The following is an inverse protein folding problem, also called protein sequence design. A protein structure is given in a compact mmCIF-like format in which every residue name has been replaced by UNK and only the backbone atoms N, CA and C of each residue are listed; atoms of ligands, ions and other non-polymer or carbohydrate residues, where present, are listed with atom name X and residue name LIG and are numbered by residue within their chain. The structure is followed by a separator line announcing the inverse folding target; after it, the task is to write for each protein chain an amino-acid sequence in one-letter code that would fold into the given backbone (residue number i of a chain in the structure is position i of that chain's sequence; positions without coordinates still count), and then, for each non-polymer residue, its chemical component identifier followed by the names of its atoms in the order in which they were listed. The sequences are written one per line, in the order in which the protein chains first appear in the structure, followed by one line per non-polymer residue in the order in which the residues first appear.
data_IF_471562567376
#
_entry.id   IF_471562567376
#
_cell.length_a   1.000
_cell.length_b   1.000
_cell.length_c   1.000
_cell.angle_alpha   90.00
_cell.angle_beta   90.00
_cell.angle_gamma   90.00
#
_symmetry.space_group_name_H-M   'P 1'
#
loop_
_entity.id
_entity.type
_entity.pdbx_description
1 polymer ?
#
# COMPACT_ATOMS: atom_id res chain seq x y z
N UNK A 1 6.77 -31.93 4.01
CA UNK A 1 5.83 -31.48 4.49
C UNK A 1 6.21 -31.03 5.94
N UNK A 2 6.86 -31.42 6.78
CA UNK A 2 7.29 -31.10 8.13
C UNK A 2 7.69 -29.59 7.90
N UNK A 3 8.32 -29.61 7.23
CA UNK A 3 9.14 -28.02 7.14
C UNK A 3 8.08 -26.94 6.80
N UNK A 4 7.52 -27.51 5.75
CA UNK A 4 6.50 -26.79 5.17
C UNK A 4 4.98 -25.84 6.00
N UNK A 5 5.06 -27.50 7.15
CA UNK A 5 3.91 -26.88 8.24
C UNK A 5 4.31 -25.67 8.98
N UNK A 6 6.02 -26.03 9.22
CA UNK A 6 6.71 -25.30 10.66
C UNK A 6 6.65 -23.97 9.51
N UNK A 7 7.25 -23.47 8.42
CA UNK A 7 6.92 -22.38 7.66
C UNK A 7 5.59 -21.82 8.07
N UNK A 8 4.96 -22.56 7.95
CA UNK A 8 3.15 -21.70 7.73
C UNK A 8 2.74 -21.17 9.26
N UNK A 9 3.36 -21.72 9.98
CA UNK A 9 2.59 -21.88 11.18
C UNK A 9 3.59 -20.37 11.82
N UNK A 10 4.67 -20.09 11.64
CA UNK A 10 6.14 -19.31 11.88
C UNK A 10 5.00 -17.95 11.19
N UNK A 11 4.81 -17.89 9.79
CA UNK A 11 4.35 -16.94 8.88
C UNK A 11 2.96 -16.49 9.51
N UNK A 12 2.48 -17.47 9.60
CA UNK A 12 0.57 -16.94 10.22
C UNK A 12 1.07 -16.46 11.62
N UNK A 13 1.74 -16.83 12.66
CA UNK A 13 2.46 -15.83 13.66
C UNK A 13 3.25 -14.77 13.83
N UNK A 14 4.05 -14.40 12.73
CA UNK A 14 4.34 -13.31 12.32
C UNK A 14 3.24 -12.30 11.67
N UNK A 15 2.44 -12.79 10.65
CA UNK A 15 1.30 -12.05 10.45
C UNK A 15 0.41 -11.48 11.35
N UNK A 16 0.17 -12.51 12.33
CA UNK A 16 -0.79 -12.24 13.30
C UNK A 16 -0.09 -11.30 14.70
N UNK A 17 1.02 -11.36 15.20
CA UNK A 17 1.80 -10.45 15.54
C UNK A 17 2.30 -8.93 14.72
N UNK A 18 2.10 -8.80 13.74
CA UNK A 18 2.20 -7.31 13.05
C UNK A 18 0.81 -6.70 12.97
N UNK A 19 -0.17 -7.83 12.87
CA UNK A 19 -1.67 -7.38 12.92
C UNK A 19 -2.36 -7.34 13.77
N UNK A 20 -1.51 -7.20 15.03
CA UNK A 20 -2.23 -7.41 16.46
C UNK A 20 -2.63 -5.92 16.42
N UNK A 21 -2.47 -4.89 16.78
CA UNK A 21 -2.93 -3.53 16.65
C UNK A 21 -4.17 -3.35 15.96
N UNK A 22 -4.18 -3.54 14.78
CA UNK A 22 -5.16 -2.86 13.52
C UNK A 22 -6.55 -3.77 13.68
N UNK A 23 -6.19 -5.30 14.31
CA UNK A 23 -7.46 -6.17 14.62
C UNK A 23 -7.79 -5.80 15.96
N UNK A 24 -6.65 -5.41 17.01
CA UNK A 24 -7.20 -5.18 18.23
C UNK A 24 -8.65 -3.61 18.29
N UNK A 25 -8.12 -2.78 17.51
CA UNK A 25 -8.92 -1.30 17.13
C UNK A 25 -9.88 -2.01 16.73
N UNK A 26 -9.85 -2.73 15.43
CA UNK A 26 -10.97 -3.14 14.99
C UNK A 26 -12.18 -3.43 15.38
N UNK A 27 -11.59 -4.78 16.53
CA UNK A 27 -12.84 -5.23 17.03
C UNK A 27 -13.49 -4.35 18.37
N UNK A 28 -12.80 -3.66 18.88
CA UNK A 28 -12.76 -2.31 19.74
C UNK A 28 -14.55 -1.40 19.00
N UNK A 29 -14.00 -1.17 17.98
CA UNK A 29 -15.66 -0.51 17.16
C UNK A 29 -15.98 -1.42 16.94
N UNK A 30 -16.04 -2.33 16.44
CA UNK A 30 -17.40 -3.27 16.25
C UNK A 30 -17.82 -3.71 17.33
N UNK A 31 -17.66 -3.68 18.31
CA UNK A 31 -18.04 -3.64 20.21
C UNK A 31 -18.67 -2.93 20.63
N UNK A 32 -18.08 -1.95 19.87
CA UNK A 32 -19.28 -0.13 20.79
C UNK A 32 -19.99 -0.02 19.45
N UNK A 33 -19.74 -0.59 17.98
CA UNK A 33 -21.23 -0.35 17.38
C UNK A 33 -22.54 -0.97 17.31
N UNK A 34 -21.71 -2.61 18.16
CA UNK A 34 -22.84 -3.61 18.52
C UNK A 34 -23.14 -3.12 19.74
N UNK A 35 -23.18 -2.38 20.85
CA UNK A 35 -23.14 -2.14 22.03
C UNK A 35 -24.01 -0.90 21.80
N UNK A 36 -23.15 0.52 21.38
CA UNK A 36 -23.67 1.72 21.36
C UNK A 36 -24.66 2.50 20.05
N UNK A 37 -24.54 1.57 18.72
CA UNK A 37 -24.89 1.62 17.30
C UNK A 37 -24.51 2.99 17.12
N UNK A 38 -23.27 3.43 17.78
CA UNK A 38 -22.44 4.38 17.47
C UNK A 38 -21.09 4.74 17.84
N UNK A 39 -20.03 5.17 17.20
CA UNK A 39 -18.87 5.11 17.74
C UNK A 39 -18.56 6.46 18.13
N UNK A 40 -18.40 6.94 19.25
CA UNK A 40 -17.88 8.36 19.94
C UNK A 40 -16.40 8.66 19.15
N UNK A 41 -16.23 9.98 18.98
CA UNK A 41 -15.11 10.11 17.83
C UNK A 41 -13.74 10.28 19.05
N UNK A 42 -13.88 10.66 20.36
CA UNK A 42 -13.02 10.51 21.25
C UNK A 42 -12.55 9.19 21.34
N UNK A 43 -12.95 8.01 21.50
CA UNK A 43 -12.58 6.94 21.38
C UNK A 43 -12.23 5.77 19.57
N UNK A 44 -12.76 6.64 18.74
CA UNK A 44 -12.18 6.48 17.53
C UNK A 44 -10.48 6.54 17.93
N UNK A 45 -10.22 5.16 17.54
CA UNK A 45 -8.49 5.15 17.39
C UNK A 45 -8.27 5.09 16.00
N UNK A 46 -6.71 5.99 15.56
CA UNK A 46 -6.23 6.49 14.76
C UNK A 46 -5.97 5.27 14.08
N UNK A 47 -6.34 4.79 13.22
CA UNK A 47 -6.03 3.55 12.05
C UNK A 47 -6.28 2.60 11.68
N UNK A 48 -7.70 2.17 11.74
CA UNK A 48 -8.60 0.98 11.90
C UNK A 48 -8.41 0.95 10.32
N UNK A 49 -8.75 1.61 9.45
CA UNK A 49 -8.90 1.16 8.06
C UNK A 49 -8.17 1.72 7.01
N UNK A 50 -7.40 1.79 5.96
CA UNK A 50 -7.23 0.04 5.85
C UNK A 50 -7.11 -1.16 6.42
N UNK A 51 -6.27 -0.94 7.69
CA UNK A 51 -5.07 -1.69 8.34
C UNK A 51 -6.07 -3.38 8.49
N UNK A 52 -7.18 -2.88 9.36
CA UNK A 52 -8.17 -3.94 10.01
C UNK A 52 -8.55 -5.05 8.72
N UNK A 53 -9.21 -4.26 7.64
CA UNK A 53 -9.43 -5.01 6.29
C UNK A 53 -7.94 -5.58 5.84
N UNK A 54 -6.64 -5.28 5.77
CA UNK A 54 -5.48 -5.79 5.00
C UNK A 54 -4.83 -7.04 5.89
N UNK A 55 -5.34 -6.77 7.58
CA UNK A 55 -4.91 -7.97 8.43
C UNK A 55 -6.24 -8.98 7.89
N UNK A 56 -7.42 -8.72 8.16
CA UNK A 56 -7.89 -9.78 8.07
C UNK A 56 -8.06 -10.49 6.35
N UNK A 57 -7.54 -10.15 5.34
CA UNK A 57 -7.58 -10.40 4.20
C UNK A 57 -5.96 -10.92 4.25
N UNK A 58 -4.76 -10.66 4.75
CA UNK A 58 -3.59 -11.38 4.41
C UNK A 58 -3.78 -12.81 5.17
N UNK A 59 -3.92 -12.79 6.95
CA UNK A 59 -4.35 -13.55 7.85
C UNK A 59 -4.86 -14.74 6.84
N UNK A 60 -6.51 -14.35 6.41
CA UNK A 60 -7.21 -15.29 6.17
C UNK A 60 -6.27 -16.01 4.48
N UNK A 61 -5.81 -15.30 3.96
CA UNK A 61 -4.86 -16.06 2.48
C UNK A 61 -3.71 -16.64 2.89
N UNK A 62 -3.08 -16.36 4.36
CA UNK A 62 -1.88 -17.59 4.74
C UNK A 62 -2.62 -18.44 5.52
N UNK A 63 -3.49 -18.86 5.97
CA UNK A 63 -4.36 -19.95 6.88
C UNK A 63 -5.22 -20.80 5.41
N UNK A 64 -5.44 -20.17 4.08
CA UNK A 64 -5.93 -21.21 3.11
C UNK A 64 -4.93 -21.78 2.50
N UNK A 65 -3.88 -20.83 2.41
CA UNK A 65 -2.51 -20.99 1.25
C UNK A 65 -1.79 -22.51 1.13
N UNK A 66 -1.78 -23.19 2.48
CA UNK A 66 -1.46 -24.93 2.56
C UNK A 66 -2.29 -24.93 1.55
N UNK A 67 -3.46 -25.24 2.02
CA UNK A 67 -4.50 -25.96 1.40
C UNK A 67 -4.98 -25.52 -0.02
N UNK A 68 -4.81 -24.67 -0.61
CA UNK A 68 -4.45 -24.14 -2.04
C UNK A 68 -3.19 -24.85 -2.89
N UNK A 69 -1.90 -24.66 -2.02
CA UNK A 69 -1.00 -25.11 -2.40
C UNK A 69 -1.10 -26.95 -2.70
N UNK A 70 -1.67 -27.26 -1.77
CA UNK A 70 -1.84 -29.08 -2.00
C UNK A 70 -2.82 -29.33 -3.50
N UNK A 71 -3.83 -28.68 -3.53
CA UNK A 71 -4.69 -29.03 -4.53
C UNK A 71 -5.01 -27.98 -5.66
N UNK A 72 -4.78 -26.96 -5.68
CA UNK A 72 -4.69 -26.00 -7.01
C UNK A 72 -3.48 -25.49 -7.88
N UNK A 73 -2.21 -25.78 -7.12
CA UNK A 73 -0.68 -26.23 -7.09
C UNK A 73 -0.34 -24.40 -8.07
N UNK A 74 -0.33 -24.27 -9.55
CA UNK A 74 -0.06 -23.46 -9.70
C UNK A 74 -1.13 -22.27 -9.67
N UNK A 75 -2.00 -22.55 -9.56
CA UNK A 75 -3.05 -21.77 -9.40
C UNK A 75 -3.27 -21.31 -7.39
N UNK A 76 -2.40 -21.59 -6.66
CA UNK A 76 -2.67 -21.07 -5.47
C UNK A 76 -2.59 -19.70 -5.08
N UNK A 77 -1.23 -19.21 -5.75
CA UNK A 77 -1.08 -17.66 -5.30
C UNK A 77 -2.40 -16.80 -6.08
N UNK A 78 -2.99 -16.57 -7.52
CA UNK A 78 -3.90 -16.26 -8.22
C UNK A 78 -5.15 -16.50 -7.05
N UNK A 79 -5.73 -17.83 -6.60
CA UNK A 79 -6.26 -18.04 -5.98
C UNK A 79 -6.52 -17.15 -4.88
N UNK A 80 -5.44 -17.53 -3.69
CA UNK A 80 -4.99 -16.85 -2.57
C UNK A 80 -5.36 -15.12 -2.59
N UNK A 81 -4.72 -14.54 -3.33
CA UNK A 81 -4.76 -13.07 -3.84
C UNK A 81 -6.49 -12.75 -4.13
N UNK A 82 -7.06 -13.56 -5.09
CA UNK A 82 -8.19 -13.16 -5.63
C UNK A 82 -9.00 -13.21 -4.09
N UNK A 83 -9.48 -14.28 -3.28
CA UNK A 83 -9.85 -14.19 -2.01
C UNK A 83 -9.24 -13.18 -1.15
N UNK A 84 -7.81 -13.38 -0.69
CA UNK A 84 -7.84 -11.69 0.34
C UNK A 84 -8.07 -10.57 -0.91
N UNK A 85 -8.19 -10.38 -2.02
CA UNK A 85 -9.30 -8.87 -2.68
C UNK A 85 -10.47 -8.77 -2.10
N UNK A 86 -11.46 -9.78 -2.28
CA UNK A 86 -12.47 -9.83 -1.93
C UNK A 86 -12.70 -9.86 -0.08
N UNK A 87 -11.94 -10.68 0.45
CA UNK A 87 -12.34 -10.00 1.57
C UNK A 87 -11.87 -8.91 2.13
N UNK A 88 -10.61 -8.07 1.62
CA UNK A 88 -10.32 -6.64 2.15
C UNK A 88 -11.08 -5.42 1.26
N UNK A 89 -11.72 -6.26 0.60
CA UNK A 89 -13.09 -4.76 -0.26
C UNK A 89 -14.51 -4.95 0.74
N UNK A 90 -14.96 -6.46 1.17
CA UNK A 90 -15.77 -6.93 1.92
C UNK A 90 -15.70 -5.78 3.40
N UNK A 91 -14.90 -6.36 3.71
CA UNK A 91 -14.34 -6.17 5.37
C UNK A 91 -14.19 -4.27 5.24
N UNK A 92 -13.79 -3.19 4.42
CA UNK A 92 -14.00 -2.12 4.21
C UNK A 92 -14.80 -1.44 3.84
N UNK A 93 -16.10 -2.37 2.99
CA UNK A 93 -17.23 -1.96 2.55
C UNK A 93 -18.24 -1.86 4.15
N UNK A 94 -17.90 -2.82 4.68
CA UNK A 94 -18.56 -3.11 5.80
C UNK A 94 -18.05 -2.13 7.31
N UNK A 95 -17.07 -1.83 6.88
CA UNK A 95 -16.53 -0.78 8.02
C UNK A 95 -16.81 0.57 7.70
N UNK A 96 -16.64 0.74 6.37
CA UNK A 96 -17.24 2.40 6.13
C UNK A 96 -18.61 2.59 6.45
N UNK A 97 -19.44 1.94 6.39
CA UNK A 97 -20.84 2.06 6.44
C UNK A 97 -21.05 2.20 7.73
N UNK A 98 -20.17 2.22 8.92
CA UNK A 98 -20.34 2.77 10.26
C UNK A 98 -20.81 4.07 10.53
N UNK A 99 -21.23 4.30 11.88
CA UNK A 99 -21.79 6.19 12.10
C UNK A 99 -20.93 6.47 13.42
N UNK A 100 -20.36 7.56 13.14
CA UNK A 100 -19.54 8.05 14.17
C UNK A 100 -20.40 9.30 14.82
N UNK A 101 -20.32 9.47 16.26
CA UNK A 101 -21.24 10.44 16.63
C UNK A 101 -19.48 11.32 17.36
N UNK A 102 -19.66 13.04 17.12
CA UNK A 102 -19.06 13.73 17.77
C UNK A 102 -19.99 14.85 18.29
N UNK A 103 -19.54 15.77 19.27
CA UNK A 103 -20.47 16.69 20.30
C UNK A 103 -21.54 17.59 19.05
N UNK A 104 -20.75 17.96 17.88
CA UNK A 104 -21.56 18.69 17.00
C UNK A 104 -22.04 17.86 15.63
N UNK A 105 -22.32 16.71 15.76
CA UNK A 105 -22.75 15.99 14.39
C UNK A 105 -22.59 14.90 14.61
N UNK A 106 -23.34 14.10 13.71
CA UNK A 106 -23.10 12.13 13.55
C UNK A 106 -23.11 12.08 11.91
N UNK A 107 -21.61 11.52 11.66
CA UNK A 107 -20.83 11.21 10.63
C UNK A 107 -20.43 9.99 9.92
N UNK A 108 -20.77 9.76 8.97
CA UNK A 108 -20.45 8.04 8.28
C UNK A 108 -18.34 8.09 8.95
N UNK A 109 -18.22 6.86 9.28
CA UNK A 109 -16.62 6.50 9.01
C UNK A 109 -15.43 6.80 8.16
N UNK A 110 -16.05 6.61 6.97
CA UNK A 110 -15.42 7.12 5.58
C UNK A 110 -15.06 8.94 5.98
N UNK A 111 -16.56 9.26 6.31
CA UNK A 111 -15.67 10.71 6.27
C UNK A 111 -15.11 11.21 7.09
N UNK A 112 -15.08 10.65 8.29
CA UNK A 112 -13.95 11.22 9.61
C UNK A 112 -13.17 10.31 9.07
N UNK A 113 -12.83 9.57 8.58
CA UNK A 113 -11.18 9.23 8.17
C UNK A 113 -10.48 9.94 7.38
N UNK A 114 -11.08 10.45 6.44
CA UNK A 114 -11.02 11.52 5.50
C UNK A 114 -10.36 12.98 6.25
N UNK A 115 -11.10 13.07 6.86
CA UNK A 115 -11.14 14.39 7.94
C UNK A 115 -9.81 14.69 8.63
N UNK A 116 -9.34 12.99 9.44
CA UNK A 116 -8.13 12.50 10.25
C UNK A 116 -6.75 12.72 8.95
N UNK A 117 -6.88 12.90 7.92
CA UNK A 117 -6.19 12.67 6.86
C UNK A 117 -5.28 14.04 6.41
N UNK A 118 -6.38 15.24 6.89
CA UNK A 118 -6.25 16.29 6.30
C UNK A 118 -6.09 17.53 7.15
N UNK A 119 -6.60 17.43 8.65
CA UNK A 119 -6.54 18.31 9.47
C UNK A 119 -5.95 17.55 10.67
N UNK A 120 -5.40 18.18 11.50
CA UNK A 120 -5.29 17.62 13.43
C UNK A 120 -6.70 18.75 13.67
N UNK A 121 -7.22 17.69 14.75
CA UNK A 121 -8.58 17.98 15.27
C UNK A 121 -8.58 19.30 16.32
N UNK A 122 -7.77 19.95 16.30
CA UNK A 122 -7.29 21.55 17.48
C UNK A 122 -7.42 22.42 16.87
N UNK A 123 -7.40 22.41 15.31
CA UNK A 123 -6.95 23.47 14.57
C UNK A 123 -8.27 23.95 13.74
N UNK A 124 -9.46 23.59 14.06
CA UNK A 124 -10.35 23.80 13.14
C UNK A 124 -11.23 25.11 13.27
N UNK A 125 -10.59 26.30 14.15
CA UNK A 125 -11.34 27.88 14.04
C UNK A 125 -11.13 28.64 13.40
N UNK A 126 -10.44 29.18 12.46
CA UNK A 126 -10.03 30.14 11.64
C UNK A 126 -9.15 29.84 10.55
N UNK A 127 -9.87 29.73 9.20
CA UNK A 127 -9.39 30.36 8.08
C UNK A 127 -10.30 30.11 7.22
N UNK A 128 -10.12 31.08 5.92
CA UNK A 128 -11.47 31.30 5.06
C UNK A 128 -10.91 30.95 3.85
N UNK A 129 -9.78 30.05 3.01
CA UNK A 129 -9.97 29.56 2.07
C UNK A 129 -8.83 27.91 2.37
N UNK A 130 -9.37 27.03 1.82
CA UNK A 130 -8.20 25.53 1.88
C UNK A 130 -8.69 24.91 1.33
N UNK A 131 -7.77 23.64 0.62
CA UNK A 131 -8.25 22.21 0.37
C UNK A 131 -9.22 21.87 1.73
N UNK A 132 -9.45 22.30 2.52
CA UNK A 132 -10.71 21.51 3.41
C UNK A 132 -11.70 21.92 3.20
N UNK A 133 -11.95 23.38 2.57
CA UNK A 133 -13.38 23.55 2.07
C UNK A 133 -14.09 23.00 0.60
N UNK A 134 -12.69 22.59 0.00
CA UNK A 134 -13.36 21.92 -1.67
C UNK A 134 -13.78 20.27 -1.08
N UNK A 135 -12.61 19.86 0.15
CA UNK A 135 -13.20 18.46 0.39
C UNK A 135 -14.75 18.34 1.44
N UNK A 136 -14.86 19.30 2.55
CA UNK A 136 -16.16 19.09 2.85
C UNK A 136 -17.61 19.51 1.84
N UNK A 137 -17.02 20.26 0.94
CA UNK A 137 -18.22 20.61 0.30
C UNK A 137 -18.72 19.48 -0.54
N UNK A 138 -17.70 19.71 -1.34
CA UNK A 138 -18.40 18.29 -2.53
C UNK A 138 -17.61 17.12 -2.67
N UNK A 139 -18.52 15.89 -2.37
CA UNK A 139 -17.65 14.58 -1.80
C UNK A 139 -17.58 13.61 -2.80
N UNK A 140 -16.47 13.18 -3.39
CA UNK A 140 -15.87 12.02 -4.37
C UNK A 140 -15.84 11.09 -4.08
N UNK A 141 -15.92 9.78 -4.01
CA UNK A 141 -15.61 8.07 -3.58
C UNK A 141 -14.36 7.87 -4.47
N UNK A 142 -14.02 8.66 -5.38
CA UNK A 142 -12.93 8.51 -5.95
C UNK A 142 -11.28 8.79 -5.12
N UNK A 143 -11.75 9.80 -4.03
CA UNK A 143 -10.58 9.55 -3.30
C UNK A 143 -9.48 8.73 -2.58
N UNK A 144 -10.87 7.41 -2.64
CA UNK A 144 -10.07 6.26 -2.07
C UNK A 144 -9.50 5.15 -2.56
N UNK A 145 -9.18 5.57 -4.06
CA UNK A 145 -8.26 4.92 -5.19
C UNK A 145 -6.96 4.81 -4.81
N UNK A 146 -6.83 6.34 -4.28
CA UNK A 146 -5.14 6.18 -3.83
C UNK A 146 -4.74 5.16 -2.48
N UNK A 147 -5.62 5.21 -1.49
CA UNK A 147 -5.45 3.75 -0.59
C UNK A 147 -6.07 2.72 -0.93
N UNK A 148 -6.62 2.29 -1.57
CA UNK A 148 -6.79 1.00 -2.27
C UNK A 148 -6.00 0.62 -3.40
N UNK A 149 -5.50 1.33 -4.01
CA UNK A 149 -4.00 0.63 -4.50
C UNK A 149 -2.86 0.42 -4.04
N UNK A 150 -2.66 1.83 -2.81
CA UNK A 150 -2.04 1.32 -1.84
C UNK A 150 -1.88 -0.27 -0.86
N UNK A 151 -3.21 -0.49 -0.74
CA UNK A 151 -4.11 -1.85 0.01
C UNK A 151 -3.60 -3.00 -0.80
N UNK A 152 -3.97 -2.83 -1.94
CA UNK A 152 -3.45 -3.94 -3.15
C UNK A 152 -2.12 -4.31 -3.15
N UNK A 153 -1.26 -2.87 -3.77
CA UNK A 153 -0.04 -3.69 -3.94
C UNK A 153 0.42 -3.82 -2.38
N UNK A 154 0.14 -3.61 -1.62
CA UNK A 154 0.65 -4.15 -0.15
C UNK A 154 0.23 -5.56 0.27
N UNK A 155 -0.99 -6.18 0.29
CA UNK A 155 -1.48 -7.50 0.43
C UNK A 155 -0.82 -8.55 -0.94
N UNK A 156 -0.48 -8.56 -2.37
CA UNK A 156 -0.29 -8.76 -3.12
C UNK A 156 1.14 -9.49 -2.94
N UNK A 157 2.07 -7.97 -2.42
CA UNK A 157 3.69 -8.14 -2.53
C UNK A 157 3.63 -9.35 -1.03
N UNK A 158 3.11 -9.09 0.21
CA UNK A 158 3.09 -10.10 0.74
C UNK A 158 2.89 -10.89 0.64
N UNK A 159 1.49 -11.47 0.31
CA UNK A 159 1.82 -12.79 -0.32
C UNK A 159 2.21 -13.05 -1.32
N UNK A 160 2.94 -12.96 -2.29
CA UNK A 160 3.90 -13.51 -2.61
C UNK A 160 5.42 -13.60 -2.32
N UNK A 161 5.91 -13.20 -1.19
CA UNK A 161 6.80 -13.23 -0.58
C UNK A 161 6.56 -14.89 0.15
N UNK A 162 5.05 -14.95 1.02
CA UNK A 162 5.10 -16.18 1.98
C UNK A 162 4.97 -17.15 1.04
N UNK A 163 3.88 -17.16 -0.37
CA UNK A 163 3.81 -18.13 -1.29
C UNK A 163 4.98 -18.44 -1.51
N UNK A 164 6.21 -17.66 -2.49
CA UNK A 164 7.22 -18.00 -2.93
C UNK A 164 8.42 -18.68 -1.83
N UNK A 165 8.37 -18.12 -0.76
CA UNK A 165 9.34 -18.69 0.25
C UNK A 165 8.73 -19.98 -0.03
N UNK A 166 7.47 -20.68 0.39
CA UNK A 166 6.74 -22.05 0.11
C UNK A 166 6.75 -22.96 -0.98
N UNK A 167 6.97 -22.02 -2.27
CA UNK A 167 7.52 -22.75 -2.82
C UNK A 167 8.72 -23.06 -2.90
N UNK A 168 9.59 -22.61 -2.65
CA UNK A 168 11.22 -22.69 -2.80
C UNK A 168 11.43 -23.91 -1.87
N UNK A 169 10.56 -24.10 -0.43
CA UNK A 169 10.45 -25.51 0.49
C UNK A 169 9.93 -26.55 -0.09
N UNK A 170 8.93 -26.39 -1.06
CA UNK A 170 8.77 -27.61 -1.93
C UNK A 170 9.61 -28.20 -3.17
N UNK A 171 9.62 -27.43 -3.79
CA UNK A 171 10.60 -27.23 -5.15
C UNK A 171 11.95 -27.74 -4.90
N UNK A 172 12.88 -27.21 -4.04
CA UNK A 172 13.87 -26.75 -3.82
C UNK A 172 15.00 -26.24 -4.92
N UNK A 173 13.91 -24.85 -5.69
CA UNK A 173 14.36 -24.72 -6.56
C UNK A 173 14.63 -23.20 -6.31
N UNK A 174 16.02 -22.83 -6.65
CA UNK A 174 16.03 -20.92 -5.74
C UNK A 174 16.60 -20.13 -6.84
N UNK A 175 16.38 -20.66 -7.71
CA UNK A 175 15.86 -19.52 -9.00
C UNK A 175 15.24 -17.99 -8.52
N UNK A 176 14.29 -18.12 -8.10
CA UNK A 176 13.62 -16.56 -7.79
C UNK A 176 13.98 -16.07 -6.60
N UNK A 177 15.19 -17.08 -5.53
CA UNK A 177 15.34 -16.62 -4.03
C UNK A 177 15.94 -15.17 -4.23
N UNK A 178 16.45 -14.74 -4.55
CA UNK A 178 17.17 -13.61 -4.71
C UNK A 178 16.20 -11.97 -5.05
N UNK A 179 15.39 -12.77 -5.95
CA UNK A 179 13.90 -12.04 -6.11
C UNK A 179 13.15 -11.46 -5.14
N UNK A 180 13.17 -12.78 -4.57
CA UNK A 180 12.23 -12.55 -3.33
C UNK A 180 12.74 -12.18 -2.32
N UNK A 181 13.95 -12.15 -2.16
CA UNK A 181 14.84 -11.54 -0.76
C UNK A 181 14.07 -9.89 -0.68
N UNK A 182 14.56 -10.02 -2.15
CA UNK A 182 14.54 -7.88 -2.71
C UNK A 182 12.87 -7.64 -2.17
N UNK A 183 12.33 -8.45 -2.73
CA UNK A 183 10.90 -7.94 -2.71
C UNK A 183 10.61 -8.07 -1.34
N UNK A 184 10.81 -8.42 -0.12
CA UNK A 184 10.60 -9.04 1.04
C UNK A 184 10.91 -7.86 1.84
N UNK A 185 11.82 -6.99 1.28
CA UNK A 185 13.01 -5.82 1.66
C UNK A 185 11.84 -4.64 1.46
N UNK A 186 12.01 -4.30 -0.17
CA UNK A 186 10.96 -3.58 -0.33
C UNK A 186 9.53 -3.86 0.07
N UNK A 187 9.21 -5.09 0.20
CA UNK A 187 7.48 -4.84 1.04
C UNK A 187 7.31 -4.14 2.64
N UNK A 188 8.70 -4.41 3.24
CA UNK A 188 8.66 -4.58 4.72
C UNK A 188 8.75 -3.06 4.94
N UNK A 189 9.78 -2.27 4.31
CA UNK A 189 10.03 -1.20 3.97
C UNK A 189 8.90 -0.07 3.77
N UNK A 190 8.24 -0.92 2.29
CA UNK A 190 6.93 -0.23 2.28
C UNK A 190 5.64 -0.08 3.12
N UNK A 191 5.85 -1.41 4.13
CA UNK A 191 4.65 -1.41 4.92
C UNK A 191 5.39 -0.17 6.35
N UNK A 192 6.21 0.18 6.54
CA UNK A 192 7.09 0.50 7.49
C UNK A 192 6.67 1.66 7.18
N UNK A 193 6.83 2.69 6.03
CA UNK A 193 6.46 3.65 5.13
C UNK A 193 4.67 4.14 5.73
N UNK A 194 4.47 3.09 5.08
CA UNK A 194 2.99 3.22 5.26
C UNK A 194 2.43 3.20 6.97
N UNK A 195 3.13 2.77 7.51
CA UNK A 195 2.62 2.60 8.90
C UNK A 195 2.76 4.61 9.51
N UNK A 196 4.13 4.77 8.77
CA UNK A 196 4.71 6.29 9.59
C UNK A 196 3.81 7.15 8.44
N UNK A 197 3.36 7.03 7.54
CA UNK A 197 2.90 8.05 6.40
C UNK A 197 1.51 7.67 7.19
N UNK A 198 0.93 6.91 7.77
CA UNK A 198 -0.27 7.01 9.05
C UNK A 198 0.00 8.23 9.95
N UNK A 199 0.86 7.24 11.07
CA UNK A 199 1.39 7.86 11.84
C UNK A 199 1.67 9.76 12.05
N UNK A 200 2.20 10.28 10.84
CA UNK A 200 3.08 11.41 10.41
C UNK A 200 2.15 12.25 9.53
N UNK A 201 1.16 11.70 8.57
CA UNK A 201 1.02 11.98 7.45
C UNK A 201 1.74 13.29 6.28
N UNK A 202 2.85 12.92 6.51
CA UNK A 202 4.07 13.64 6.78
C UNK A 202 3.89 15.19 7.00
N UNK A 203 3.24 15.50 8.03
CA UNK A 203 3.70 16.51 8.85
C UNK A 203 2.91 18.09 8.13
N UNK A 204 2.00 17.92 7.50
CA UNK A 204 1.21 18.47 6.96
C UNK A 204 0.40 19.98 7.70
N UNK A 205 0.65 20.91 7.05
CA UNK A 205 -0.15 22.33 7.95
C UNK A 205 -1.06 22.64 6.98
N UNK A 206 -1.71 22.40 6.50
CA UNK A 206 -2.88 22.53 6.02
C UNK A 206 -2.74 23.06 4.33
N UNK A 207 -1.47 23.06 4.05
CA UNK A 207 -1.26 23.93 2.89
C UNK A 207 -0.92 23.35 1.46
N UNK A 208 -0.96 23.59 0.18
CA UNK A 208 -0.48 22.74 -0.79
C UNK A 208 1.25 23.07 -0.88
N UNK A 209 1.41 23.40 -0.79
CA UNK A 209 2.89 23.94 -0.37
C UNK A 209 3.84 22.90 1.09
N UNK A 210 4.45 22.04 0.63
CA UNK A 210 5.15 21.01 1.71
C UNK A 210 6.29 21.32 2.37
N UNK A 211 6.82 21.00 3.44
CA UNK A 211 7.99 21.28 4.01
C UNK A 211 9.06 20.06 3.48
N UNK A 212 10.08 20.95 3.00
CA UNK A 212 11.65 20.15 2.37
C UNK A 212 11.20 18.61 3.36
N UNK A 213 11.38 18.04 4.51
CA UNK A 213 11.32 17.09 5.10
C UNK A 213 10.02 16.28 4.19
N UNK A 214 9.01 16.51 4.08
CA UNK A 214 7.96 16.72 3.77
C UNK A 214 7.81 15.88 2.29
N UNK A 215 8.35 16.75 1.52
CA UNK A 215 8.58 16.63 -0.24
C UNK A 215 9.71 15.10 0.12
N UNK A 216 10.68 15.35 0.82
CA UNK A 216 11.38 13.72 0.63
C UNK A 216 10.86 12.27 0.85
N UNK A 217 10.43 12.82 2.45
CA UNK A 217 9.24 11.41 2.59
C UNK A 217 8.33 11.05 1.55
N UNK A 218 7.73 11.83 0.89
CA UNK A 218 6.44 11.52 0.05
C UNK A 218 7.51 10.86 -1.20
N UNK A 219 8.38 11.65 -1.49
CA UNK A 219 9.02 11.13 -2.60
C UNK A 219 9.84 9.84 -2.83
N UNK A 220 9.91 9.23 -0.99
CA UNK A 220 10.49 8.41 -1.15
C UNK A 220 9.63 7.14 -0.94
N UNK A 221 8.13 7.72 -0.24
CA UNK A 221 7.06 6.59 -0.42
C UNK A 221 6.42 6.14 -1.99
N UNK A 222 6.28 7.43 -2.51
CA UNK A 222 6.00 6.81 -4.36
C UNK A 222 7.04 6.09 -5.16
N UNK A 223 8.16 6.69 -5.03
CA UNK A 223 9.42 5.63 -5.95
C UNK A 223 9.27 4.32 -5.11
N UNK A 224 9.09 3.39 -3.46
CA UNK A 224 9.05 2.56 -2.90
C UNK A 224 8.26 1.89 -3.54
N UNK A 225 6.34 2.52 -3.42
CA UNK A 225 5.60 1.69 -3.95
C UNK A 225 5.92 1.37 -5.41
N UNK A 226 6.28 2.25 -6.15
CA UNK A 226 6.39 1.66 -7.29
C UNK A 226 7.56 0.75 -7.84
N UNK A 227 8.77 0.82 -7.05
CA UNK A 227 10.07 -0.10 -7.08
C UNK A 227 9.19 -1.53 -6.32
N UNK A 228 7.83 -1.43 -5.18
CA UNK A 228 7.78 -2.48 -4.77
C UNK A 228 6.97 -3.69 -5.78
N UNK A 229 6.40 -2.53 -6.43
CA UNK A 229 5.12 -3.52 -7.70
C UNK A 229 6.08 -4.10 -9.05
N UNK A 230 7.26 -3.16 -9.65
CA UNK A 230 8.14 -3.15 -10.23
C UNK A 230 9.22 -4.95 -9.61
N UNK A 231 9.12 -4.88 -8.54
CA UNK A 231 10.16 -6.01 -8.21
C UNK A 231 9.14 -7.59 -7.64
N UNK A 232 8.04 -7.08 -7.48
CA UNK A 232 6.72 -8.35 -7.44
C UNK A 232 6.96 -8.59 -8.81
N UNK A 233 6.21 -7.89 -9.81
CA UNK A 233 6.38 -8.55 -11.35
C UNK A 233 7.77 -9.01 -11.82
N UNK A 234 8.64 -8.23 -11.93
CA UNK A 234 10.41 -8.96 -12.09
C UNK A 234 10.46 -10.23 -11.52
N UNK A 235 9.68 -10.77 -9.95
CA UNK A 235 9.75 -11.85 -9.35
C UNK A 235 9.39 -13.12 -10.38
N UNK A 236 8.64 -12.59 -11.12
CA UNK A 236 7.76 -13.94 -11.84
C UNK A 236 8.41 -14.27 -13.20
N UNK A 237 9.88 -13.16 -13.77
CA UNK A 237 9.84 -12.92 -15.03
C UNK A 237 11.66 -13.19 -15.08
N UNK A 238 11.95 -13.73 -14.10
CA UNK A 238 13.54 -13.65 -13.74
C UNK A 238 14.53 -14.55 -14.86
N UNK A 239 13.67 -15.16 -14.89
CA UNK A 239 14.12 -16.50 -16.30
C UNK A 239 14.57 -15.93 -17.64
N UNK A 240 13.45 -14.77 -17.51
CA UNK A 240 12.89 -14.25 -19.21
C UNK A 240 13.77 -13.58 -20.06
N UNK A 241 13.75 -13.56 -20.75
CA UNK A 241 14.50 -12.17 -21.76
C UNK A 241 14.58 -10.60 -21.27
N UNK A 242 15.72 -10.19 -21.24
CA UNK A 242 16.05 -8.64 -20.66
C UNK A 242 14.48 -7.79 -20.71
N UNK A 243 13.91 -8.14 -22.09
CA UNK A 243 12.72 -6.86 -22.33
C UNK A 243 11.78 -7.35 -21.00
N UNK A 244 11.32 -8.35 -21.22
CA UNK A 244 10.43 -8.89 -19.96
C UNK A 244 10.97 -9.38 -18.52
N UNK A 245 12.04 -9.60 -18.53
CA UNK A 245 12.89 -9.80 -17.18
C UNK A 245 13.29 -7.75 -16.47
N UNK A 246 13.41 -7.02 -17.30
CA UNK A 246 13.82 -5.92 -17.04
C UNK A 246 13.01 -4.45 -17.05
N UNK A 247 12.74 -4.25 -18.34
CA UNK A 247 11.88 -3.43 -19.23
C UNK A 247 10.28 -3.55 -18.45
N UNK A 248 9.71 -4.25 -18.67
CA UNK A 248 8.24 -4.90 -18.53
C UNK A 248 8.55 -4.14 -16.88
N UNK A 249 8.63 -4.71 -15.73
CA UNK A 249 8.68 -4.27 -14.48
C UNK A 249 9.09 -2.89 -14.36
N UNK A 250 10.45 -2.54 -14.69
CA UNK A 250 10.51 -0.66 -14.62
C UNK A 250 9.35 0.36 -15.04
N UNK A 251 8.77 -0.30 -16.49
CA UNK A 251 8.16 0.64 -17.22
C UNK A 251 6.07 0.51 -15.81
N UNK A 252 5.89 -0.72 -15.64
CA UNK A 252 4.74 -1.00 -14.36
C UNK A 252 5.56 -0.47 -12.94
N UNK A 253 6.98 -0.23 -12.47
CA UNK A 253 7.21 0.76 -11.91
C UNK A 253 6.86 2.07 -11.66
N UNK A 254 7.08 2.50 -12.61
CA UNK A 254 6.49 3.87 -13.35
C UNK A 254 5.36 4.35 -13.51
N UNK A 255 4.49 3.39 -14.01
CA UNK A 255 3.47 3.61 -14.00
C UNK A 255 2.29 3.41 -12.49
N UNK A 256 2.94 2.43 -11.37
CA UNK A 256 2.34 2.68 -10.54
C UNK A 256 2.54 4.00 -9.89
N UNK A 257 3.86 4.65 -9.83
CA UNK A 257 4.08 5.71 -9.69
C UNK A 257 3.10 6.75 -10.05
N UNK A 258 2.37 6.84 -11.57
CA UNK A 258 1.76 7.70 -11.88
C UNK A 258 0.36 7.23 -11.35
N UNK A 259 0.17 5.85 -11.27
CA UNK A 259 -1.52 5.92 -10.69
C UNK A 259 -1.60 6.62 -9.28
N UNK A 260 -0.15 6.65 -8.38
CA UNK A 260 0.10 7.23 -7.16
C UNK A 260 -0.32 8.84 -7.50
N UNK A 261 0.30 9.66 -8.23
CA UNK A 261 0.07 11.08 -8.66
C UNK A 261 -1.61 11.06 -9.52
N UNK A 262 -1.92 10.73 -10.22
CA UNK A 262 -3.62 10.31 -10.51
C UNK A 262 -4.21 10.33 -8.98
N UNK A 263 -3.91 9.57 -8.43
CA UNK A 263 -4.46 9.10 -7.00
C UNK A 263 -4.63 10.50 -5.88
N UNK A 264 -3.34 11.03 -6.01
CA UNK A 264 -3.00 12.46 -5.29
C UNK A 264 -3.79 13.98 -5.98
N UNK A 265 -3.97 13.84 -7.25
CA UNK A 265 -4.79 14.50 -8.32
C UNK A 265 -6.17 14.79 -7.56
N UNK A 266 -6.96 13.59 -8.01
CA UNK A 266 -8.03 13.02 -7.58
C UNK A 266 -8.28 13.03 -6.44
N UNK A 267 -7.60 13.23 -5.23
CA UNK A 267 -7.66 13.53 -3.52
C UNK A 267 -7.19 15.46 -2.84
N UNK A 268 -6.87 15.96 -4.12
CA UNK A 268 -6.76 17.41 -3.93
C UNK A 268 -7.52 17.81 -4.90
N UNK A 269 -8.40 17.44 -5.61
CA UNK A 269 -9.36 18.04 -6.97
C UNK A 269 -8.68 18.50 -7.68
N UNK A 270 -8.07 18.00 -8.65
CA UNK A 270 -7.06 18.03 -9.87
C UNK A 270 -5.91 19.17 -9.14
N UNK A 271 -5.65 19.07 -7.92
CA UNK A 271 -4.35 19.83 -7.90
C UNK A 271 -2.87 18.74 -6.86
N UNK A 272 -1.82 19.17 -6.84
CA UNK A 272 -1.01 18.19 -6.59
C UNK A 272 -0.01 18.84 -5.47
N UNK A 273 0.08 18.36 -4.33
CA UNK A 273 1.36 18.55 -3.35
C UNK A 273 2.67 19.55 -4.10
N UNK A 274 3.05 20.27 -3.67
CA UNK A 274 4.12 21.46 -4.41
C UNK A 274 5.35 21.22 -3.24
N UNK A 275 6.76 20.66 -3.77
CA UNK A 275 7.75 20.29 -2.92
C UNK A 275 8.50 21.63 -2.77
N UNK A 276 8.58 22.63 -3.38
CA UNK A 276 8.95 24.07 -3.44
C UNK A 276 7.99 24.91 -4.13
N UNK A 277 9.14 25.91 -4.71
CA UNK A 277 9.01 26.99 -5.41
C UNK A 277 9.63 27.21 -6.41
N UNK A 278 9.25 28.17 -7.92
CA UNK A 278 9.90 27.68 -9.05
C UNK A 278 10.13 26.33 -10.14
N UNK A 279 10.96 26.72 -11.36
CA UNK A 279 9.78 25.74 -12.52
C UNK A 279 10.28 24.02 -12.13
N UNK A 280 11.21 23.96 -11.28
CA UNK A 280 11.19 22.32 -10.67
C UNK A 280 10.13 21.92 -10.30
N UNK A 281 9.57 22.50 -9.06
CA UNK A 281 8.40 22.68 -8.35
C UNK A 281 6.85 23.15 -8.78
N UNK A 282 6.74 24.01 -10.05
CA UNK A 282 5.50 24.19 -10.81
C UNK A 282 4.89 23.46 -11.60
N UNK A 283 3.84 23.01 -11.77
CA UNK A 283 3.33 22.49 -12.96
C UNK A 283 3.49 23.24 -14.33
N UNK A 284 3.03 21.97 -15.24
CA UNK A 284 3.92 22.21 -16.51
C UNK A 284 2.74 23.32 -17.21
N UNK A 285 3.07 23.98 -18.27
CA UNK A 285 1.83 24.50 -18.80
C UNK A 285 0.82 23.26 -19.68
N UNK A 286 -0.41 23.69 -19.45
CA UNK A 286 -1.08 22.26 -19.72
C UNK A 286 -1.18 20.70 -18.71
N UNK A 287 -0.10 20.64 -18.29
CA UNK A 287 0.20 19.57 -17.20
C UNK A 287 0.32 19.74 -15.55
N UNK A 288 -0.58 19.09 -14.71
CA UNK A 288 -0.63 19.49 -13.50
C UNK A 288 0.72 18.73 -12.87
N UNK A 289 1.52 18.08 -13.52
CA UNK A 289 3.08 17.49 -12.87
C UNK A 289 3.98 18.35 -13.10
N UNK A 290 4.87 18.38 -12.22
CA UNK A 290 5.67 19.36 -11.71
C UNK A 290 6.98 18.38 -12.42
N UNK A 291 8.52 19.00 -13.07
CA UNK A 291 9.15 18.20 -13.74
C UNK A 291 9.80 17.63 -12.30
N UNK A 292 9.75 17.84 -11.07
CA UNK A 292 10.31 17.15 -10.12
C UNK A 292 9.65 15.41 -10.01
N UNK A 293 8.02 15.54 -10.03
CA UNK A 293 7.17 14.55 -10.09
C UNK A 293 7.32 13.73 -10.96
N UNK A 294 7.95 13.82 -12.57
CA UNK A 294 8.18 13.40 -13.36
C UNK A 294 9.06 12.24 -13.43
N UNK A 295 10.67 13.35 -12.43
CA UNK A 295 11.47 12.83 -12.44
C UNK A 295 11.75 11.28 -11.05
N UNK A 296 10.40 11.51 -10.19
CA UNK A 296 10.31 11.09 -9.54
C UNK A 296 9.96 9.52 -10.09
N UNK A 297 8.82 9.80 -11.19
CA UNK A 297 8.07 8.70 -12.13
C UNK A 297 9.06 7.98 -12.62
N UNK A 298 10.24 8.67 -13.26
CA UNK A 298 11.26 7.94 -14.13
C UNK A 298 12.37 7.61 -13.13
N UNK A 299 12.40 8.06 -12.41
CA UNK A 299 13.52 7.40 -11.09
C UNK A 299 13.31 6.36 -10.44
N UNK A 300 11.95 6.18 -10.03
CA UNK A 300 11.37 4.62 -9.93
C UNK A 300 11.54 3.23 -11.42
N UNK A 301 11.05 4.11 -11.82
CA UNK A 301 11.82 2.85 -12.94
C UNK A 301 12.79 2.32 -13.49
N UNK A 302 13.77 3.69 -13.61
CA UNK A 302 14.97 3.16 -13.62
C UNK A 302 16.00 2.22 -12.58
N UNK A 303 15.49 3.02 -11.34
CA UNK A 303 15.87 2.33 -9.51
C UNK A 303 15.52 0.26 -9.97
N UNK A 304 14.01 0.43 -10.41
CA UNK A 304 13.59 -0.74 -10.40
C UNK A 304 14.20 -1.58 -11.32
N UNK A 305 14.53 -1.01 -12.75
CA UNK A 305 15.36 -1.59 -13.78
C UNK A 305 16.87 -2.14 -13.63
N UNK A 306 17.28 -1.28 -12.74
CA UNK A 306 18.87 -1.81 -12.07
C UNK A 306 18.66 -2.86 -10.88
N UNK A 307 17.59 -2.68 -10.35
CA UNK A 307 17.69 -3.92 -9.27
C UNK A 307 16.84 -5.33 -10.32
N UNK A 308 15.78 -4.99 -11.23
CA UNK A 308 15.35 -6.44 -11.80
C UNK A 308 17.12 -7.18 -12.64
N UNK A 309 17.50 -6.14 -12.97
CA UNK A 309 19.20 -6.54 -13.42
C UNK A 309 19.71 -7.22 -12.90
N UNK A 310 19.70 -6.77 -11.35
CA UNK A 310 20.94 -7.38 -10.48
C UNK A 310 20.60 -8.90 -9.87
N UNK A 311 19.38 -9.20 -9.80
CA UNK A 311 18.97 -10.40 -9.68
C UNK A 311 18.22 -11.63 -11.00
N UNK A 312 18.12 -11.07 -11.87
CA UNK A 312 17.90 -11.55 -13.47
C UNK A 312 19.39 -12.06 -13.87
N UNK A 313 20.60 -11.75 -14.04
CA UNK A 313 21.97 -11.36 -13.91
C UNK A 313 22.32 -12.84 -13.16
N UNK A 314 22.35 -12.69 -11.89
CA UNK A 314 22.37 -13.66 -10.62
C UNK A 314 21.99 -15.33 -10.72
N UNK A 315 20.43 -15.57 -11.87
CA UNK A 315 19.83 -16.44 -11.97
C UNK A 315 20.34 -17.57 -13.00
N UNK A 316 20.64 -16.46 -14.50
CA UNK A 316 21.29 -16.80 -15.51
C UNK A 316 22.47 -17.78 -15.30
N UNK A 317 23.45 -17.00 -14.40
CA UNK A 317 24.33 -17.47 -14.25
C UNK A 317 24.46 -18.97 -13.48
N UNK A 318 23.46 -19.25 -12.33
CA UNK A 318 23.16 -20.81 -11.84
C UNK A 318 22.64 -21.67 -13.04
N UNK A 319 21.81 -20.80 -13.88
CA UNK A 319 21.30 -21.96 -14.62
C UNK A 319 22.53 -22.41 -15.97
N UNK A 320 24.24 -21.75 -15.84
CA UNK A 320 24.91 -22.14 -16.69
C UNK A 320 25.85 -22.94 -15.64
N UNK A 321 25.77 -23.02 -14.77
CA UNK A 321 26.38 -23.91 -13.54
C UNK A 321 25.53 -25.43 -13.46
N UNK A 322 24.60 -25.36 -13.73
CA UNK A 322 23.50 -26.68 -13.46
C UNK A 322 23.71 -28.03 -14.60
#
# INVERSE_FOLDING_TARGET
MKNLKKYYIFSLAGVLLISFYPLYMGIQIVSAMIRDRVVLAENYPKYIIPYTPISLAVITAVLIMPILMKHARKYSLPLATSVSLIIFFVSELLLENMVIVSDNAATKLESWQMYMCYVSPENFKTRTWRAVDVLIGDYSPAFKIHFYFISVVLIISLLNCIYGYARIIVSNDKCRLKALVIQSIATALFLGLCILACFTAFFRGGEITVSAVSAVLMSLFFSLIGITTGVYVGSFLVSRKKVLSVLLPSIIASLAVLIMYIGEMVLLSGHLYRFGSGFLFEGLDGIVLAPADILIIIASGCINAAICNSFGNSSRLREEKS
#
